data_IF_220440465450
#
_entry.id   IF_220440465450
#
_cell.length_a   1.000
_cell.length_b   1.000
_cell.length_c   1.000
_cell.angle_alpha   90.00
_cell.angle_beta   90.00
_cell.angle_gamma   90.00
#
_symmetry.space_group_name_H-M   'P 1'
#
loop_
_entity.id
_entity.type
_entity.pdbx_description
1 polymer ?
#
# COMPACT_ATOMS: atom_id res chain seq x y z
N UNK A 1 -3.57 31.51 -8.59
CA UNK A 1 -3.53 30.31 -7.47
C UNK A 1 -4.25 29.29 -7.33
N UNK A 2 -3.64 27.95 -8.14
CA UNK A 2 -3.99 26.96 -8.43
C UNK A 2 -4.36 25.89 -6.95
N UNK A 3 -6.03 26.26 -6.62
CA UNK A 3 -6.43 25.16 -5.68
C UNK A 3 -5.96 24.16 -5.84
N UNK A 4 -5.29 23.29 -4.91
CA UNK A 4 -4.73 21.75 -5.14
C UNK A 4 -6.02 21.48 -4.32
N UNK A 5 -6.20 19.91 -5.49
CA UNK A 5 -7.57 19.01 -5.25
C UNK A 5 -7.24 18.57 -4.22
N UNK A 6 -7.59 18.40 -2.92
CA UNK A 6 -7.70 17.46 -2.14
C UNK A 6 -7.97 16.03 -2.35
N UNK A 7 -6.78 15.24 -2.46
CA UNK A 7 -6.30 13.50 -2.79
C UNK A 7 -6.83 12.79 -1.22
N UNK A 8 -6.90 11.89 -1.42
CA UNK A 8 -7.19 10.02 -0.62
C UNK A 8 -5.58 10.20 -0.55
N UNK A 9 -5.14 10.01 0.66
CA UNK A 9 -3.69 9.28 0.95
C UNK A 9 -3.85 8.48 1.90
N UNK A 10 -3.34 7.20 1.46
CA UNK A 10 -3.06 5.86 2.19
C UNK A 10 -1.75 5.68 2.66
N UNK A 11 -1.89 5.57 3.87
CA UNK A 11 -0.29 5.43 4.60
C UNK A 11 0.32 3.91 5.26
N UNK A 12 0.77 3.26 4.44
CA UNK A 12 0.86 1.94 5.26
C UNK A 12 2.65 1.37 5.87
N UNK A 13 2.00 1.67 6.76
CA UNK A 13 3.31 1.19 7.85
C UNK A 13 3.40 -0.62 8.03
N UNK A 14 4.30 -0.84 7.77
CA UNK A 14 4.53 -2.71 7.72
C UNK A 14 5.36 -2.47 9.06
N UNK A 15 5.99 -1.85 9.24
CA UNK A 15 6.69 -2.41 10.82
C UNK A 15 5.53 -2.93 12.13
N UNK A 16 6.47 -3.79 12.47
CA UNK A 16 5.52 -4.64 13.91
C UNK A 16 6.30 -3.84 14.91
N UNK A 17 6.62 -3.44 14.96
CA UNK A 17 7.00 -2.56 16.80
C UNK A 17 6.66 -1.48 16.29
N UNK A 18 6.18 -1.03 17.49
CA UNK A 18 5.77 0.64 17.65
C UNK A 18 7.12 1.53 17.76
N UNK A 19 6.74 2.87 17.09
CA UNK A 19 7.17 3.82 17.48
C UNK A 19 8.75 3.87 16.43
N UNK A 20 8.86 2.11 15.49
CA UNK A 20 10.26 2.33 14.98
C UNK A 20 10.54 3.50 13.96
N UNK A 21 11.70 3.65 13.21
CA UNK A 21 11.89 4.72 12.75
C UNK A 21 11.34 4.73 11.25
N UNK A 22 10.78 3.71 10.78
CA UNK A 22 9.75 3.45 9.16
C UNK A 22 8.49 4.09 10.02
N UNK A 23 8.29 3.48 11.30
CA UNK A 23 6.77 3.95 11.41
C UNK A 23 6.51 4.90 12.11
N UNK A 24 7.57 6.08 12.48
CA UNK A 24 7.91 7.60 12.66
C UNK A 24 7.95 8.27 11.26
N UNK A 25 8.59 7.52 10.50
CA UNK A 25 8.59 8.15 9.02
C UNK A 25 7.13 8.33 8.15
N UNK A 26 6.38 7.49 8.60
CA UNK A 26 4.93 7.24 8.51
C UNK A 26 4.21 8.28 8.63
N UNK A 27 4.59 8.40 10.05
CA UNK A 27 3.39 9.67 11.13
C UNK A 27 4.23 10.89 10.68
N UNK A 28 5.11 10.81 10.18
CA UNK A 28 5.12 12.38 9.70
C UNK A 28 4.95 12.42 7.97
N UNK A 29 5.16 11.36 7.32
CA UNK A 29 4.31 11.96 5.86
C UNK A 29 2.89 12.17 6.43
N UNK A 30 2.27 11.79 6.90
CA UNK A 30 1.05 11.67 7.30
C UNK A 30 0.13 13.15 7.66
N UNK A 31 1.18 13.75 8.77
CA UNK A 31 0.99 15.21 9.50
C UNK A 31 1.48 15.88 8.33
N UNK A 32 2.45 15.52 6.90
CA UNK A 32 2.57 16.68 6.39
C UNK A 32 1.92 16.79 5.45
N UNK A 33 0.94 15.70 4.87
CA UNK A 33 0.19 15.58 3.67
C UNK A 33 -1.21 16.03 4.45
N UNK A 34 -2.01 16.03 5.22
CA UNK A 34 -2.73 16.40 6.44
C UNK A 34 -3.00 18.07 5.98
N UNK A 35 -1.58 18.46 6.59
CA UNK A 35 -0.99 19.88 6.81
C UNK A 35 -1.24 20.65 5.60
N UNK A 36 -1.23 20.29 4.49
CA UNK A 36 -0.88 19.97 3.09
C UNK A 36 -2.62 20.09 2.60
N UNK A 37 -3.55 19.86 3.17
CA UNK A 37 -5.30 19.61 3.08
C UNK A 37 -5.57 18.16 2.25
N UNK A 38 -4.95 17.19 2.49
CA UNK A 38 -5.37 16.25 2.04
C UNK A 38 -5.62 14.89 2.69
N UNK A 39 -7.18 14.65 2.68
CA UNK A 39 -7.49 13.54 3.22
C UNK A 39 -6.71 12.20 3.27
N UNK A 40 -6.45 11.84 5.04
CA UNK A 40 -4.91 10.71 4.92
C UNK A 40 -5.71 9.96 5.78
N UNK A 41 -5.79 8.48 5.25
CA UNK A 41 -5.29 7.20 6.65
C UNK A 41 -4.53 6.96 6.87
N UNK A 42 -3.76 6.73 8.09
CA UNK A 42 -2.69 5.75 8.02
C UNK A 42 -3.07 4.23 9.28
N UNK A 43 -2.31 3.67 8.27
CA UNK A 43 -2.74 1.45 8.23
C UNK A 43 -1.73 1.04 8.95
N UNK A 44 -1.43 0.52 10.21
CA UNK A 44 -0.37 -0.55 10.52
C UNK A 44 -0.85 -1.34 10.33
N UNK A 45 0.24 -2.47 9.90
CA UNK A 45 -0.11 -3.91 9.62
C UNK A 45 0.37 -4.95 10.80
N UNK A 46 0.49 -3.93 12.40
CA UNK A 46 0.75 -4.39 13.37
C UNK A 46 -0.93 -4.76 13.74
N UNK A 47 -0.74 -6.08 14.32
CA UNK A 47 -2.48 -6.89 14.67
C UNK A 47 -2.53 -6.94 13.80
N UNK A 48 -2.73 -6.91 12.12
CA UNK A 48 -3.19 -7.55 11.70
C UNK A 48 -2.86 -9.02 11.12
N UNK A 49 -3.66 -9.49 10.32
CA UNK A 49 -4.01 -10.74 10.16
C UNK A 49 -3.65 -10.74 8.83
N UNK A 50 -1.88 -11.40 7.88
CA UNK A 50 -2.03 -11.35 6.78
C UNK A 50 -1.22 -12.68 6.64
N UNK A 51 -1.94 -13.47 5.67
CA UNK A 51 -1.75 -14.80 5.32
C UNK A 51 -0.69 -14.93 3.83
N UNK A 52 0.10 -16.03 3.98
CA UNK A 52 0.72 -16.03 2.64
C UNK A 52 -0.21 -16.66 1.25
N UNK A 53 -0.21 -16.00 0.54
CA UNK A 53 0.04 -17.11 -0.53
C UNK A 53 0.37 -18.55 -1.00
N UNK A 54 -0.36 -18.93 -1.17
CA UNK A 54 -0.43 -20.56 -1.43
C UNK A 54 -0.48 -20.98 -3.12
N UNK A 55 -0.67 -19.82 -3.65
CA UNK A 55 -0.57 -19.76 -5.14
C UNK A 55 -1.73 -20.83 -5.71
N UNK A 56 -2.77 -20.49 -5.21
CA UNK A 56 -3.69 -21.48 -5.96
C UNK A 56 -4.98 -20.83 -6.54
N UNK A 57 -3.84 -19.50 -7.24
CA UNK A 57 -4.50 -18.80 -8.30
C UNK A 57 -6.25 -18.20 -8.39
N UNK A 58 -7.11 -19.10 -7.63
CA UNK A 58 -8.26 -18.56 -7.56
C UNK A 58 -8.83 -17.43 -7.82
N UNK A 59 -7.89 -16.22 -7.00
CA UNK A 59 -7.76 -15.11 -7.40
C UNK A 59 -7.96 -14.87 -8.89
N UNK A 60 -7.55 -15.22 -9.58
CA UNK A 60 -7.32 -15.01 -11.09
C UNK A 60 -8.96 -15.00 -11.75
N UNK A 61 -9.61 -16.42 -11.31
CA UNK A 61 -11.00 -16.81 -11.36
C UNK A 61 -11.60 -16.08 -10.78
N UNK A 62 -12.17 -15.93 -9.85
CA UNK A 62 -13.00 -15.29 -8.82
C UNK A 62 -12.70 -13.82 -8.77
N UNK A 63 -11.52 -13.37 -8.86
CA UNK A 63 -11.56 -11.23 -8.53
C UNK A 63 -11.20 -11.41 -6.71
N UNK A 64 -10.89 -12.56 -6.03
CA UNK A 64 -11.22 -12.65 -4.48
C UNK A 64 -10.07 -13.63 -4.20
N UNK A 65 -9.18 -13.25 -3.02
CA UNK A 65 -8.67 -14.37 -2.43
C UNK A 65 -9.12 -15.41 -1.58
N UNK A 66 -9.52 -16.51 -1.55
CA UNK A 66 -9.35 -17.80 -0.53
C UNK A 66 -9.29 -17.86 0.91
N UNK A 67 -8.67 -16.45 1.52
CA UNK A 67 -8.07 -16.43 2.48
C UNK A 67 -9.01 -15.32 3.35
N UNK A 68 -10.24 -15.29 4.30
CA UNK A 68 -10.77 -14.45 4.60
C UNK A 68 -9.73 -13.58 5.80
N UNK A 69 -8.44 -12.37 5.61
CA UNK A 69 -7.93 -11.96 6.47
C UNK A 69 -8.08 -10.63 6.54
N UNK A 70 -7.24 -9.82 6.91
CA UNK A 70 -7.73 -8.22 7.00
C UNK A 70 -6.95 -7.52 5.38
N UNK A 71 -6.33 -8.35 4.69
CA UNK A 71 -5.88 -7.91 3.44
C UNK A 71 -7.06 -7.36 2.53
N UNK A 72 -7.96 -7.64 1.99
CA UNK A 72 -8.82 -7.58 1.28
C UNK A 72 -9.95 -6.54 1.79
N UNK A 73 -9.62 -5.65 3.07
CA UNK A 73 -10.13 -4.48 3.57
C UNK A 73 -9.30 -3.42 3.27
N UNK A 74 -8.08 -3.66 3.56
CA UNK A 74 -6.95 -2.98 3.22
C UNK A 74 -6.79 -2.68 2.01
N UNK A 75 -6.71 -3.39 0.75
CA UNK A 75 -6.59 -3.42 -0.53
C UNK A 75 -7.65 -2.50 -0.94
N UNK A 76 -9.07 -2.77 -0.50
CA UNK A 76 -10.20 -1.56 -1.05
C UNK A 76 -9.83 -0.10 -0.68
N UNK A 77 -9.41 -0.07 -0.15
CA UNK A 77 -8.50 1.57 0.67
C UNK A 77 -8.01 1.84 -0.43
N UNK A 78 -6.62 1.38 -0.16
CA UNK A 78 -5.54 1.21 -1.25
C UNK A 78 -5.81 1.68 -3.03
N UNK A 79 -6.99 0.47 -3.51
CA UNK A 79 -8.05 1.19 -4.59
C UNK A 79 -8.25 2.13 -5.00
N UNK A 80 -9.11 2.68 -3.63
CA UNK A 80 -9.38 3.85 -3.90
C UNK A 80 -9.18 5.25 -3.50
N UNK A 81 -7.62 5.36 -3.43
CA UNK A 81 -6.48 6.16 -2.84
C UNK A 81 -6.29 7.30 -4.24
N UNK A 82 -5.89 8.15 -3.84
CA UNK A 82 -4.99 8.95 -4.82
C UNK A 82 -3.66 8.28 -5.14
N UNK A 83 -2.90 8.25 -3.55
CA UNK A 83 -1.59 8.38 -3.28
C UNK A 83 -1.52 7.43 -1.74
N UNK A 84 -0.87 6.04 -2.20
CA UNK A 84 -0.29 5.47 -1.52
C UNK A 84 1.19 5.38 -0.92
N UNK A 85 1.64 5.55 -0.01
CA UNK A 85 2.97 5.48 1.09
C UNK A 85 3.15 4.26 1.65
N UNK A 86 3.94 3.64 1.42
CA UNK A 86 4.34 2.38 1.88
C UNK A 86 5.92 2.32 2.86
N UNK A 87 5.47 2.53 4.01
CA UNK A 87 6.89 2.66 5.10
C UNK A 87 7.28 1.29 5.43
N UNK A 88 8.48 1.00 5.68
CA UNK A 88 8.84 -0.46 5.39
C UNK A 88 10.29 -0.60 6.32
N UNK A 89 10.88 -1.29 7.27
CA UNK A 89 11.43 -1.34 7.98
C UNK A 89 13.04 -2.11 6.70
N UNK A 90 14.36 -1.85 6.49
CA UNK A 90 14.75 -2.42 5.56
C UNK A 90 15.53 -3.95 7.13
N UNK A 91 15.12 -4.61 5.88
CA UNK A 91 16.08 -6.33 6.86
C UNK A 91 16.83 -6.85 5.76
N UNK A 92 17.79 -7.23 5.54
CA UNK A 92 18.74 -7.84 4.70
C UNK A 92 18.42 -6.97 3.52
N UNK A 93 18.88 -6.02 3.81
CA UNK A 93 18.63 -5.41 1.78
C UNK A 93 17.27 -5.03 1.49
N UNK A 94 16.38 -5.67 1.99
CA UNK A 94 15.16 -6.04 1.19
C UNK A 94 13.97 -5.03 2.40
N UNK A 95 12.73 -5.23 1.45
CA UNK A 95 11.37 -4.65 2.14
C UNK A 95 11.16 -5.94 3.45
N UNK A 96 10.78 -5.35 4.45
CA UNK A 96 10.51 -6.02 5.43
C UNK A 96 8.99 -7.89 4.61
N UNK A 97 9.04 -8.82 5.50
CA UNK A 97 8.37 -9.82 4.96
C UNK A 97 6.61 -9.23 4.77
N UNK A 98 6.44 -9.01 5.66
CA UNK A 98 5.22 -8.35 6.34
C UNK A 98 4.63 -7.38 4.87
N UNK A 99 5.51 -6.82 4.13
CA UNK A 99 4.67 -5.46 3.09
C UNK A 99 5.71 -6.36 1.84
N UNK A 100 6.03 -7.56 1.88
CA UNK A 100 6.09 -8.47 0.80
C UNK A 100 4.86 -9.26 0.49
N UNK A 101 4.51 -9.77 1.60
CA UNK A 101 3.01 -10.50 1.74
C UNK A 101 2.01 -9.34 1.52
N UNK A 102 1.80 -8.15 2.36
CA UNK A 102 0.41 -7.95 1.56
C UNK A 102 0.65 -7.14 0.51
N UNK A 103 1.79 -6.74 -0.34
CA UNK A 103 1.73 -6.43 -1.84
C UNK A 103 1.52 -7.56 -2.91
N UNK A 104 1.85 -8.67 -2.43
CA UNK A 104 1.32 -9.93 -3.72
C UNK A 104 0.06 -10.08 -3.49
N UNK A 105 -0.55 -9.59 -2.23
CA UNK A 105 -2.33 -9.58 -2.20
C UNK A 105 -3.17 -8.12 -3.41
N UNK A 106 -2.01 -7.37 -4.12
CA UNK A 106 -2.23 -6.32 -4.73
C UNK A 106 -2.71 -7.17 -6.15
N UNK A 107 -1.83 -8.00 -6.25
CA UNK A 107 -1.86 -8.66 -7.70
C UNK A 107 -3.64 -9.20 -8.23
N UNK A 108 -4.34 -9.78 -7.48
CA UNK A 108 -5.98 -10.36 -8.38
C UNK A 108 -6.45 -9.35 -8.24
N UNK A 109 -6.97 -7.79 -8.02
CA UNK A 109 -7.63 -6.79 -8.35
C UNK A 109 -7.45 -6.22 -9.66
N UNK A 110 -6.24 -6.64 -10.22
CA UNK A 110 -5.64 -6.08 -10.95
C UNK A 110 -5.03 -7.11 -12.18
N UNK A 111 -7.19 -7.61 -12.52
CA UNK A 111 -7.10 -7.57 -14.18
C UNK A 111 -7.96 -6.26 -14.69
N UNK A 112 -6.55 -5.71 -15.20
CA UNK A 112 -6.37 -5.06 -16.05
C UNK A 112 -7.38 -5.28 -17.56
N UNK A 113 -9.06 -4.73 -16.92
CA UNK A 113 -9.78 -4.80 -17.95
C UNK A 113 -9.04 -3.80 -19.40
N UNK A 114 -8.82 -4.12 -20.44
CA UNK A 114 -7.37 -2.76 -21.04
C UNK A 114 -8.13 -1.60 -21.71
N UNK A 115 -9.48 -1.86 -21.49
CA UNK A 115 -10.53 -0.04 -21.53
C UNK A 115 -10.17 0.57 -20.25
N UNK A 116 -9.96 -0.08 -18.95
CA UNK A 116 -10.26 0.94 -17.83
C UNK A 116 -8.79 1.13 -17.24
N UNK A 117 -7.56 1.20 -18.09
CA UNK A 117 -6.55 1.66 -17.71
C UNK A 117 -6.01 2.69 -16.61
N UNK A 118 -7.14 2.34 -15.47
CA UNK A 118 -6.55 3.44 -14.08
C UNK A 118 -5.40 3.13 -13.76
N UNK A 119 -4.86 2.35 -13.72
CA UNK A 119 -3.25 2.12 -13.44
C UNK A 119 -2.39 1.49 -14.44
N UNK A 120 -2.17 2.88 -14.98
CA UNK A 120 -0.41 2.92 -15.87
C UNK A 120 0.18 2.29 -14.79
N UNK A 121 0.64 0.78 -14.95
CA UNK A 121 1.66 0.15 -14.68
C UNK A 121 2.54 0.83 -14.66
N UNK A 122 3.19 1.67 -15.59
CA UNK A 122 4.52 2.72 -15.93
C UNK A 122 4.92 3.47 -14.83
N UNK A 123 3.13 4.06 -13.96
CA UNK A 123 3.43 4.75 -13.34
C UNK A 123 3.39 4.35 -11.61
N UNK A 124 2.59 3.74 -11.70
CA UNK A 124 2.69 2.52 -10.45
C UNK A 124 3.94 1.71 -9.80
N UNK A 125 5.08 1.83 -11.22
CA UNK A 125 5.81 1.04 -10.92
C UNK A 125 7.17 2.25 -10.67
N UNK A 126 6.83 3.44 -11.51
CA UNK A 126 7.51 4.45 -11.22
C UNK A 126 7.72 5.48 -9.81
N UNK A 127 6.49 5.17 -8.93
CA UNK A 127 6.39 5.76 -8.09
C UNK A 127 6.76 4.96 -6.99
N UNK A 128 6.45 3.47 -6.86
CA UNK A 128 7.34 2.79 -6.01
C UNK A 128 8.80 2.42 -5.93
N UNK A 129 9.08 2.70 -7.04
CA UNK A 129 11.06 2.96 -6.78
C UNK A 129 11.71 3.98 -6.59
N UNK A 130 11.08 4.96 -6.50
CA UNK A 130 11.30 6.53 -6.36
C UNK A 130 11.29 6.90 -4.67
N UNK A 131 10.24 5.87 -3.79
CA UNK A 131 10.87 6.01 -2.72
C UNK A 131 11.46 5.28 -1.90
N UNK A 132 12.11 4.04 -2.67
CA UNK A 132 12.99 3.17 -2.78
C UNK A 132 14.74 4.16 -2.71
N UNK A 133 14.70 4.24 -3.86
CA UNK A 133 16.37 5.05 -3.82
C UNK A 133 16.71 6.09 -3.81
N UNK A 134 15.75 6.86 -2.53
CA UNK A 134 15.85 8.27 -2.11
C UNK A 134 16.17 8.47 -0.52
N UNK A 135 16.72 7.15 0.38
CA UNK A 135 16.75 6.60 1.43
C UNK A 135 18.19 6.40 1.60
#
# INVERSE_FOLDING_TARGET
>A
MHKLKMKKVIVISTSLRAGSNSDMLAEKFAEGAKASGHAVEKISLRGKEIKFCIGCLSCQKTGACVFRDDVPAIMEKVLHADVVCWATPIYYYEMSGQMKTMRRSMLPPIRINEKDSLLNTKEYGRGLYQLHTRL
#
